data_IF_969296438098
#
_entry.id   IF_969296438098
#
_cell.length_a   1.000
_cell.length_b   1.000
_cell.length_c   1.000
_cell.angle_alpha   90.00
_cell.angle_beta   90.00
_cell.angle_gamma   90.00
#
_symmetry.space_group_name_H-M   'P 1'
#
loop_
_entity.id
_entity.type
_entity.pdbx_description
1 polymer ?
#
# COMPACT_ATOMS: atom_id res chain seq x y z
N UNK A 1 -16.25 -2.71 -13.27
CA UNK A 1 -16.97 -3.72 -14.29
C UNK A 1 -18.45 -3.80 -13.20
N UNK A 2 -19.52 -3.19 -13.45
CA UNK A 2 -20.91 -3.19 -12.36
C UNK A 2 -21.42 -4.71 -12.52
N UNK A 3 -21.17 -5.72 -11.61
CA UNK A 3 -21.80 -7.04 -12.15
C UNK A 3 -21.82 -7.43 -10.82
N UNK A 4 -21.58 -7.12 -9.50
CA UNK A 4 -22.33 -7.25 -8.32
C UNK A 4 -23.86 -6.57 -8.08
N UNK A 5 -24.17 -5.86 -9.04
CA UNK A 5 -25.72 -5.19 -8.82
C UNK A 5 -25.74 -4.04 -7.58
N UNK A 6 -24.53 -3.69 -7.13
CA UNK A 6 -24.15 -2.32 -6.56
C UNK A 6 -24.28 -1.04 -6.80
N UNK A 7 -23.48 -1.20 -7.93
CA UNK A 7 -23.20 0.22 -8.55
C UNK A 7 -21.87 0.81 -8.30
N UNK A 8 -21.05 -0.68 -7.57
CA UNK A 8 -19.35 0.05 -7.28
C UNK A 8 -18.91 -0.85 -8.75
N UNK A 9 -17.36 -0.21 -8.77
CA UNK A 9 -17.08 -0.84 -9.89
C UNK A 9 -15.32 -0.86 -9.49
N UNK A 10 -15.52 -2.43 -10.09
CA UNK A 10 -13.99 -2.20 -9.91
C UNK A 10 -13.30 -2.44 -11.43
N UNK A 11 -11.99 -2.64 -11.04
CA UNK A 11 -10.95 -2.85 -12.46
C UNK A 11 -10.65 -4.00 -12.53
N UNK A 12 -10.94 -4.79 -13.37
CA UNK A 12 -11.21 -5.72 -13.86
C UNK A 12 -11.22 -6.15 -15.27
N UNK A 13 -10.67 -7.68 -15.42
CA UNK A 13 -10.26 -8.02 -17.11
C UNK A 13 -11.14 -9.63 -17.42
N UNK A 14 -11.41 -9.59 -18.38
CA UNK A 14 -11.70 -11.08 -18.77
C UNK A 14 -10.56 -11.41 -20.06
N UNK A 15 -9.35 -12.14 -19.21
CA UNK A 15 -8.25 -12.62 -20.17
C UNK A 15 -8.81 -13.31 -21.29
N UNK A 16 -8.21 -13.30 -22.08
CA UNK A 16 -8.10 -14.54 -23.34
C UNK A 16 -7.58 -15.75 -23.01
N UNK A 17 -8.60 -16.87 -23.46
CA UNK A 17 -8.01 -17.92 -23.82
C UNK A 17 -7.12 -18.32 -23.80
N UNK A 18 -6.12 -17.46 -24.53
CA UNK A 18 -5.30 -18.24 -25.41
C UNK A 18 -3.81 -17.49 -24.59
N UNK A 19 -3.77 -17.03 -23.54
CA UNK A 19 -2.61 -16.08 -22.65
C UNK A 19 -2.29 -14.72 -23.05
N UNK A 20 -3.45 -14.08 -22.12
CA UNK A 20 -3.36 -12.71 -21.78
C UNK A 20 -2.82 -12.18 -20.80
N UNK A 21 -2.39 -10.80 -20.17
CA UNK A 21 -2.12 -10.48 -19.36
C UNK A 21 -2.82 -8.63 -19.27
N UNK A 22 -2.93 -8.39 -18.20
CA UNK A 22 -3.44 -7.13 -18.32
C UNK A 22 -3.15 -6.74 -16.75
N UNK A 23 -2.37 -5.42 -16.60
CA UNK A 23 -1.87 -4.70 -15.26
C UNK A 23 -2.31 -3.20 -15.20
N UNK A 24 -2.89 -3.38 -13.95
CA UNK A 24 -2.85 -2.09 -13.58
C UNK A 24 -1.75 -1.52 -12.94
N UNK A 25 -0.93 -0.30 -13.07
CA UNK A 25 0.00 0.03 -12.34
C UNK A 25 0.01 1.85 -11.84
N UNK A 26 0.07 1.83 -10.73
CA UNK A 26 0.50 2.91 -9.96
C UNK A 26 1.82 3.47 -9.56
N UNK A 27 2.27 4.90 -10.05
CA UNK A 27 3.25 5.35 -9.95
C UNK A 27 3.40 6.53 -9.42
N UNK A 28 4.30 6.56 -8.14
CA UNK A 28 4.19 7.96 -7.82
C UNK A 28 5.90 8.35 -7.12
N UNK A 29 5.93 9.49 -7.00
CA UNK A 29 7.37 10.26 -6.71
C UNK A 29 7.02 10.58 -4.87
N UNK A 30 7.76 10.01 -3.99
CA UNK A 30 8.10 11.00 -2.69
C UNK A 30 8.52 12.31 -2.74
N UNK A 31 7.64 12.76 -2.37
CA UNK A 31 7.59 14.50 -2.77
C UNK A 31 7.83 14.72 -1.31
N UNK A 32 7.67 14.16 -0.22
CA UNK A 32 8.09 15.03 0.90
C UNK A 32 9.13 15.22 1.77
N UNK A 33 9.69 16.88 2.10
CA UNK A 33 10.61 17.74 1.64
C UNK A 33 11.63 16.89 2.68
N UNK A 34 12.59 16.30 2.71
CA UNK A 34 13.33 15.82 3.70
C UNK A 34 12.92 14.67 4.30
N UNK A 35 11.63 14.35 3.60
CA UNK A 35 11.34 13.47 4.34
C UNK A 35 11.49 11.57 4.01
N UNK A 36 11.83 10.73 4.69
CA UNK A 36 11.77 9.27 3.41
C UNK A 36 10.59 8.43 4.17
N UNK A 37 10.03 7.78 2.93
CA UNK A 37 8.91 6.33 3.43
C UNK A 37 9.84 5.58 3.43
N UNK A 38 9.99 4.59 4.63
CA UNK A 38 10.53 3.65 5.16
C UNK A 38 9.65 2.17 4.87
N UNK A 39 8.22 2.20 4.08
CA UNK A 39 7.30 1.20 3.90
C UNK A 39 5.81 1.87 3.43
N UNK A 40 5.39 0.77 3.58
CA UNK A 40 3.61 0.86 2.87
C UNK A 40 2.84 -0.48 3.39
N UNK A 41 1.68 -0.02 3.79
CA UNK A 41 0.70 -0.90 4.03
C UNK A 41 -0.36 -0.98 2.93
N UNK A 42 -0.39 -1.94 2.41
CA UNK A 42 -1.67 -2.05 1.50
C UNK A 42 -2.68 -2.85 1.12
N UNK A 43 -3.96 -2.31 1.10
CA UNK A 43 -4.72 -3.82 0.67
C UNK A 43 -5.79 -3.38 -0.39
N UNK A 44 -6.47 -4.37 -0.67
CA UNK A 44 -7.16 -4.50 -1.89
C UNK A 44 -8.29 -5.87 -1.77
N UNK A 45 -9.26 -5.35 -2.18
CA UNK A 45 -9.92 -6.44 -2.79
C UNK A 45 -10.23 -7.33 -3.77
N UNK A 46 -10.07 -8.44 -4.14
CA UNK A 46 -9.92 -9.67 -4.98
C UNK A 46 -11.01 -10.08 -5.76
N UNK A 47 -11.59 -9.52 -6.51
CA UNK A 47 -13.51 -9.40 -6.97
C UNK A 47 -13.42 -10.89 -8.14
N UNK A 48 -14.10 -11.89 -8.28
CA UNK A 48 -14.02 -13.24 -8.76
C UNK A 48 -15.80 -12.76 -9.68
N UNK A 49 -16.23 -12.75 -10.90
CA UNK A 49 -17.05 -12.62 -11.08
C UNK A 49 -17.94 -13.55 -11.57
N UNK A 50 -17.09 -14.62 -12.50
CA UNK A 50 -17.12 -15.76 -12.89
C UNK A 50 -16.87 -16.66 -12.78
N UNK A 51 -16.79 -18.43 -13.13
CA UNK A 51 -16.05 -19.66 -12.92
C UNK A 51 -16.34 -20.07 -14.49
N UNK A 52 -14.67 -20.33 -14.49
CA UNK A 52 -14.58 -21.18 -15.90
C UNK A 52 -13.45 -22.79 -15.48
N UNK A 53 -13.25 -23.51 -16.42
CA UNK A 53 -12.73 -24.44 -16.16
C UNK A 53 -10.94 -23.98 -15.98
N UNK A 54 -10.74 -23.11 -16.11
CA UNK A 54 -9.54 -22.52 -15.90
C UNK A 54 -9.67 -20.98 -15.26
N UNK A 55 -8.28 -21.17 -13.63
CA UNK A 55 -8.09 -20.25 -13.09
C UNK A 55 -7.81 -18.77 -13.40
N UNK A 56 -7.91 -17.53 -13.20
CA UNK A 56 -7.58 -16.44 -13.32
C UNK A 56 -6.32 -16.21 -11.80
N UNK A 57 -5.63 -15.05 -12.83
CA UNK A 57 -4.70 -14.88 -11.24
C UNK A 57 -4.79 -13.10 -11.21
N UNK A 58 -4.85 -12.78 -9.81
CA UNK A 58 -4.45 -11.04 -9.70
C UNK A 58 -3.43 -11.21 -8.91
N UNK A 59 -2.04 -11.02 -8.85
CA UNK A 59 -0.84 -10.97 -8.39
C UNK A 59 -0.49 -9.17 -8.44
N UNK A 60 0.27 -9.27 -7.14
CA UNK A 60 0.88 -8.08 -6.49
C UNK A 60 2.25 -7.49 -6.67
N UNK A 61 2.82 -6.44 -7.47
CA UNK A 61 4.29 -6.27 -7.45
C UNK A 61 4.29 -5.12 -6.96
N UNK A 62 5.67 -4.89 -6.74
CA UNK A 62 5.93 -3.36 -6.33
C UNK A 62 7.56 -2.65 -6.65
N UNK A 63 8.21 -1.89 -7.40
CA UNK A 63 9.20 -1.94 -7.76
C UNK A 63 9.92 -0.39 -7.06
N UNK A 64 10.45 -0.99 -5.90
CA UNK A 64 11.36 0.32 -4.94
C UNK A 64 12.17 -0.50 -4.44
N UNK A 65 12.57 -1.51 -4.19
CA UNK A 65 13.14 -2.90 -3.24
C UNK A 65 11.97 -3.16 -2.19
N UNK A 66 12.76 -3.45 -0.65
CA UNK A 66 12.22 -3.47 0.40
C UNK A 66 11.72 -5.14 0.39
N UNK A 67 10.99 -5.64 1.63
CA UNK A 67 10.80 -6.97 1.84
C UNK A 67 8.75 -6.55 1.54
N UNK A 68 8.37 -7.72 1.40
CA UNK A 68 6.96 -7.77 1.03
C UNK A 68 6.33 -8.77 2.17
N UNK A 69 6.25 -8.40 3.24
CA UNK A 69 5.40 -9.73 4.07
C UNK A 69 3.72 -9.98 4.10
N UNK A 70 3.57 -10.96 3.33
CA UNK A 70 1.83 -11.65 3.33
C UNK A 70 1.96 -12.01 2.10
N UNK A 71 1.13 -12.22 1.51
CA UNK A 71 0.62 -12.75 -0.02
C UNK A 71 0.38 -12.03 -1.07
N UNK A 72 1.24 -12.22 -2.02
CA UNK A 72 0.87 -10.91 -3.40
C UNK A 72 -0.10 -11.88 -4.24
N UNK A 73 -0.55 -12.95 -4.52
CA UNK A 73 -1.09 -13.96 -5.19
C UNK A 73 -2.58 -14.49 -4.72
N UNK A 74 -3.69 -13.81 -5.88
CA UNK A 74 -4.80 -14.12 -5.67
C UNK A 74 -4.93 -15.48 -7.24
N UNK A 75 -5.79 -16.50 -6.30
CA UNK A 75 -6.24 -17.53 -7.80
C UNK A 75 -7.54 -17.65 -7.47
N UNK A 76 -8.05 -17.27 -8.57
CA UNK A 76 -9.56 -17.60 -8.68
C UNK A 76 -10.15 -18.99 -8.64
N UNK A 77 -10.88 -19.21 -8.31
CA UNK A 77 -11.77 -20.40 -7.67
C UNK A 77 -12.28 -21.36 -8.97
N UNK A 78 -11.47 -22.12 -9.96
CA UNK A 78 -12.37 -22.52 -11.16
C UNK A 78 -13.61 -23.34 -10.58
N UNK A 79 -14.11 -23.72 -11.53
CA UNK A 79 -15.44 -24.63 -11.31
C UNK A 79 -15.88 -24.62 -13.04
N UNK A 80 -17.23 -25.86 -12.90
CA UNK A 80 -18.38 -25.88 -14.16
C UNK A 80 -19.63 -25.98 -13.59
N UNK A 81 -20.68 -25.77 -14.54
CA UNK A 81 -20.24 -25.28 -15.70
C UNK A 81 -19.59 -23.44 -15.83
N UNK A 82 -18.92 -23.76 -16.80
CA UNK A 82 -18.45 -22.14 -16.91
C UNK A 82 -19.76 -20.66 -16.95
N UNK A 83 -19.65 -19.91 -16.15
CA UNK A 83 -20.63 -19.11 -15.97
C UNK A 83 -20.20 -18.35 -14.92
N UNK A 84 -21.08 -16.38 -14.98
CA UNK A 84 -21.05 -15.61 -14.06
C UNK A 84 -21.76 -16.22 -12.84
N UNK A 85 -21.02 -15.55 -11.73
CA UNK A 85 -21.62 -16.29 -10.67
C UNK A 85 -22.63 -15.43 -10.22
N UNK A 86 -23.87 -15.85 -9.15
CA UNK A 86 -24.92 -15.12 -8.99
C UNK A 86 -24.84 -14.19 -7.81
N UNK A 87 -23.55 -14.33 -7.18
CA UNK A 87 -22.67 -13.34 -6.31
C UNK A 87 -21.13 -13.42 -6.02
N UNK A 88 -20.35 -11.93 -6.36
CA UNK A 88 -18.95 -11.94 -6.25
C UNK A 88 -18.62 -12.51 -5.55
N UNK A 89 -17.64 -13.36 -5.52
CA UNK A 89 -16.33 -13.41 -4.39
C UNK A 89 -15.88 -12.77 -4.27
N UNK A 90 -15.23 -12.15 -2.53
CA UNK A 90 -14.40 -10.89 -2.83
C UNK A 90 -13.36 -12.09 -1.66
N UNK A 91 -11.76 -11.45 -2.28
CA UNK A 91 -11.08 -12.22 -1.27
C UNK A 91 -10.43 -10.87 -0.78
N UNK A 92 -10.41 -10.43 0.61
CA UNK A 92 -9.71 -9.47 0.95
C UNK A 92 -7.94 -9.63 1.17
N UNK A 93 -7.52 -8.94 0.66
CA UNK A 93 -5.93 -9.10 0.54
C UNK A 93 -5.12 -7.44 1.19
N UNK A 94 -4.06 -7.91 2.12
CA UNK A 94 -3.29 -6.77 2.77
C UNK A 94 -1.91 -7.54 2.41
N UNK A 95 -0.80 -6.54 2.42
CA UNK A 95 0.80 -6.44 2.80
C UNK A 95 1.02 -5.30 3.21
N UNK A 96 2.06 -5.92 3.74
CA UNK A 96 2.98 -4.64 4.53
C UNK A 96 4.28 -4.71 3.57
N UNK A 97 5.02 -3.70 3.09
CA UNK A 97 6.19 -3.63 2.46
C UNK A 97 6.81 -2.85 3.52
N UNK A 98 8.36 -3.54 4.16
CA UNK A 98 8.99 -3.05 5.04
C UNK A 98 10.71 -2.54 4.46
N UNK A 99 11.51 -2.12 5.27
CA UNK A 99 12.88 -1.96 4.83
C UNK A 99 13.24 -1.04 2.96
N UNK A 100 12.34 -0.03 3.16
CA UNK A 100 12.14 0.73 2.47
C UNK A 100 13.16 1.93 2.63
N UNK A 101 14.29 3.18 1.91
CA UNK A 101 14.94 4.22 2.12
C UNK A 101 14.42 5.27 0.78
N UNK A 102 13.32 5.43 0.78
CA UNK A 102 12.51 6.03 -0.64
C UNK A 102 13.00 8.11 0.39
N UNK A 103 13.79 8.50 -0.47
CA UNK A 103 14.28 9.65 0.58
C UNK A 103 13.13 11.04 -1.06
N UNK A 104 13.22 12.11 -0.71
CA UNK A 104 12.42 12.68 -1.81
C UNK A 104 13.14 12.77 -2.58
N UNK A 105 12.51 12.67 -4.06
CA UNK A 105 12.47 12.38 -5.52
C UNK A 105 12.32 11.01 -5.63
N UNK A 106 12.49 10.24 -5.02
CA UNK A 106 12.60 8.36 -4.92
C UNK A 106 10.95 7.85 -5.99
N UNK A 107 11.62 7.29 -6.66
CA UNK A 107 10.10 6.76 -7.61
C UNK A 107 9.37 5.29 -7.18
N UNK A 108 8.64 5.20 -7.02
CA UNK A 108 8.03 3.82 -6.65
C UNK A 108 6.82 3.75 -7.46
N UNK A 109 6.41 2.32 -7.50
CA UNK A 109 5.23 1.91 -8.81
C UNK A 109 4.37 0.78 -7.49
N UNK A 110 3.49 0.19 -7.77
CA UNK A 110 2.49 -0.49 -7.63
C UNK A 110 2.11 -1.03 -8.63
N UNK A 111 1.70 -2.36 -8.71
CA UNK A 111 1.23 -3.22 -10.00
C UNK A 111 0.22 -4.47 -9.61
N UNK A 112 -0.53 -4.44 -10.34
CA UNK A 112 -1.64 -5.44 -9.95
C UNK A 112 -1.91 -6.15 -11.18
N UNK A 113 -1.29 -7.09 -11.19
CA UNK A 113 -1.51 -8.33 -12.75
C UNK A 113 -2.58 -9.35 -12.67
N UNK A 114 -3.28 -8.82 -13.43
CA UNK A 114 -4.40 -10.21 -13.96
C UNK A 114 -3.97 -11.09 -15.24
N UNK A 115 -3.85 -12.13 -14.42
CA UNK A 115 -3.44 -13.19 -15.81
C UNK A 115 -4.16 -14.27 -16.06
N UNK A 116 -3.34 -15.00 -17.01
CA UNK A 116 -4.00 -16.42 -16.69
C UNK A 116 -3.25 -17.50 -15.96
N UNK A 117 -3.86 -18.37 -15.51
CA UNK A 117 -3.60 -19.06 -14.24
C UNK A 117 -3.55 -20.26 -15.07
N UNK A 118 -3.32 -21.79 -14.10
CA UNK A 118 -3.23 -22.91 -14.56
C UNK A 118 -4.74 -23.42 -14.56
N UNK A 119 -4.74 -24.34 -15.66
CA UNK A 119 -5.83 -25.61 -16.02
C UNK A 119 -6.29 -25.21 -17.47
N UNK A 120 -7.41 -25.79 -17.66
CA UNK A 120 -7.61 -25.78 -19.31
C UNK A 120 -9.11 -25.04 -19.36
N UNK A 121 -9.42 -24.89 -20.35
CA UNK A 121 -11.14 -24.23 -20.77
C UNK A 121 -10.83 -22.53 -20.41
N UNK A 122 -12.08 -22.23 -20.45
CA UNK A 122 -12.74 -20.55 -19.90
C UNK A 122 -11.48 -20.09 -19.05
N UNK A 123 -10.85 -18.93 -18.80
CA UNK A 123 -10.87 -17.82 -17.45
C UNK A 123 -12.25 -17.54 -17.03
N UNK A 124 -11.63 -17.78 -15.66
CA UNK A 124 -12.86 -16.80 -14.54
C UNK A 124 -12.19 -15.22 -15.00
N UNK A 125 -13.66 -14.26 -14.56
CA UNK A 125 -13.47 -13.42 -14.72
C UNK A 125 -13.38 -12.55 -13.64
N UNK A 126 -11.64 -11.53 -13.18
CA UNK A 126 -11.50 -11.14 -12.00
C UNK A 126 -11.69 -9.48 -11.82
N UNK A 127 -11.78 -8.92 -10.79
CA UNK A 127 -11.27 -7.35 -10.29
C UNK A 127 -10.69 -7.16 -9.43
N UNK A 128 -10.02 -5.97 -9.41
CA UNK A 128 -9.17 -5.36 -8.56
C UNK A 128 -9.80 -4.49 -8.07
N UNK A 129 -10.57 -4.08 -6.82
CA UNK A 129 -11.25 -3.23 -6.04
C UNK A 129 -10.75 -2.98 -4.42
N UNK A 130 -11.33 -1.68 -4.06
CA UNK A 130 -11.32 -0.87 -2.93
C UNK A 130 -9.62 -1.26 -2.23
N UNK A 131 -8.47 -0.45 -3.61
CA UNK A 131 -7.54 -0.15 -3.12
C UNK A 131 -7.21 0.78 -2.40
N UNK A 132 -6.28 0.30 -1.22
CA UNK A 132 -5.81 1.28 0.33
C UNK A 132 -4.31 0.94 0.23
N UNK A 133 -4.09 2.64 0.42
CA UNK A 133 -2.32 2.17 0.30
C UNK A 133 -1.88 3.79 1.30
N UNK A 134 -1.27 3.51 1.91
CA UNK A 134 -0.51 4.17 3.28
C UNK A 134 0.93 4.01 2.99
N UNK A 135 1.24 5.12 3.05
CA UNK A 135 2.94 5.51 3.58
C UNK A 135 3.48 5.25 4.91
N UNK A 136 4.30 4.84 4.99
CA UNK A 136 4.77 4.79 6.19
C UNK A 136 6.19 5.18 6.55
N UNK A 137 6.53 6.57 7.39
CA UNK A 137 7.83 7.17 7.12
C UNK A 137 7.57 8.33 8.25
N UNK A 138 8.73 9.33 8.63
CA UNK A 138 8.84 10.58 9.13
C UNK A 138 8.43 11.62 8.75
N UNK A 139 7.46 12.82 8.80
CA UNK A 139 7.28 13.85 8.22
C UNK A 139 8.13 14.59 9.01
N UNK A 140 8.57 15.05 7.77
CA UNK A 140 10.14 16.39 8.06
C UNK A 140 9.14 17.68 8.70
N UNK A 141 9.69 18.04 10.02
CA UNK A 141 9.66 19.13 11.01
C UNK A 141 10.69 20.41 10.49
N UNK A 142 10.41 21.54 10.52
CA UNK A 142 11.32 22.28 10.68
C UNK A 142 11.29 23.51 11.55
N UNK A 143 11.98 23.18 12.27
CA UNK A 143 12.23 24.46 13.38
C UNK A 143 13.03 25.83 13.30
N UNK A 144 12.17 26.86 13.35
CA UNK A 144 12.40 28.10 13.45
C UNK A 144 12.96 28.40 14.41
N UNK A 145 13.01 28.13 15.59
CA UNK A 145 13.38 28.45 17.01
C UNK A 145 13.18 27.04 17.53
N UNK A 146 14.79 26.90 19.16
CA UNK A 146 14.59 26.11 19.76
C UNK A 146 15.16 26.80 20.79
N UNK A 147 14.93 26.70 22.42
CA UNK A 147 14.94 27.49 23.03
C UNK A 147 14.75 26.81 24.43
N UNK A 148 15.86 26.40 25.41
CA UNK A 148 15.88 25.65 26.21
C UNK A 148 16.39 27.12 27.83
N UNK A 149 14.96 27.07 29.06
CA UNK A 149 14.95 28.14 29.50
C UNK A 149 15.46 27.64 30.76
N UNK A 150 16.37 27.57 31.75
CA UNK A 150 16.14 27.27 32.99
C UNK A 150 15.61 28.08 34.04
N UNK A 151 14.54 27.40 34.71
CA UNK A 151 13.56 28.12 35.89
C UNK A 151 13.70 27.12 37.12
N UNK A 152 14.59 28.08 37.68
CA UNK A 152 14.46 27.34 39.55
C UNK A 152 15.03 25.67 38.90
N UNK A 153 14.18 24.46 39.30
CA UNK A 153 14.34 23.03 39.60
C UNK A 153 13.44 22.54 38.08
N UNK A 154 13.23 23.33 37.07
CA UNK A 154 12.64 23.57 35.79
C UNK A 154 13.28 23.67 34.56
N UNK A 155 13.20 23.01 33.17
CA UNK A 155 13.60 23.68 31.88
C UNK A 155 12.63 23.77 31.32
N UNK A 156 11.87 25.10 30.56
CA UNK A 156 10.96 25.55 29.69
C UNK A 156 11.59 24.96 28.75
N UNK A 157 11.22 24.23 27.54
CA UNK A 157 11.71 24.24 26.39
C UNK A 157 10.78 24.79 25.15
N UNK A 158 10.92 25.44 25.13
CA UNK A 158 9.82 26.54 23.87
C UNK A 158 10.53 26.33 22.62
N UNK A 159 9.41 25.84 21.85
CA UNK A 159 10.08 25.56 19.74
C UNK A 159 9.59 26.60 19.15
N UNK A 160 9.75 26.79 17.70
CA UNK A 160 8.54 26.97 16.64
C UNK A 160 8.80 26.19 15.78
N UNK A 161 8.00 26.12 14.82
CA UNK A 161 7.88 25.16 13.69
C UNK A 161 7.51 26.21 12.14
N UNK A 162 8.58 26.10 11.29
CA UNK A 162 8.13 26.85 10.04
C UNK A 162 7.13 25.76 9.15
N UNK A 163 7.17 24.73 9.31
CA UNK A 163 6.36 23.53 8.99
C UNK A 163 5.64 23.13 9.69
N UNK A 164 4.37 22.09 9.89
CA UNK A 164 4.08 21.24 11.25
C UNK A 164 2.81 20.78 10.07
N UNK A 165 2.85 19.97 8.95
CA UNK A 165 1.92 20.00 8.05
C UNK A 165 1.74 18.19 8.59
N UNK A 166 0.21 17.30 9.19
CA UNK A 166 0.33 16.34 9.18
C UNK A 166 0.89 15.58 10.23
N UNK A 167 2.00 16.30 11.14
CA UNK A 167 2.77 15.81 12.09
C UNK A 167 2.16 15.34 13.10
N UNK A 168 2.22 14.06 13.26
CA UNK A 168 1.08 12.92 14.34
C UNK A 168 1.68 13.48 16.13
N UNK A 169 3.17 14.06 16.33
CA UNK A 169 3.38 14.21 17.52
C UNK A 169 4.88 15.10 17.38
N UNK A 170 5.46 15.23 18.65
CA UNK A 170 6.57 14.92 19.29
C UNK A 170 7.18 14.43 20.44
N UNK A 171 8.27 14.04 20.14
CA UNK A 171 9.14 13.60 21.19
C UNK A 171 10.39 14.19 21.57
N UNK A 172 10.10 13.80 23.10
CA UNK A 172 11.26 15.33 23.45
C UNK A 172 11.86 14.63 24.53
N UNK A 173 12.72 14.89 23.99
CA UNK A 173 14.26 13.49 24.85
C UNK A 173 15.11 14.75 25.68
N UNK A 174 15.98 14.32 26.86
CA UNK A 174 16.55 15.20 27.57
C UNK A 174 17.94 13.93 28.10
N UNK A 175 19.20 14.36 27.86
CA UNK A 175 20.51 14.29 28.48
C UNK A 175 21.47 14.91 29.32
N UNK A 176 21.85 14.52 30.33
CA UNK A 176 22.74 14.85 31.10
C UNK A 176 24.47 14.93 30.39
N UNK A 177 24.77 14.10 29.79
CA UNK A 177 26.40 14.51 28.81
C UNK A 177 26.07 14.63 27.69
N UNK A 178 24.50 14.85 26.85
CA UNK A 178 25.36 15.14 25.44
C UNK A 178 25.10 14.35 24.43
N UNK A 179 24.92 13.02 25.16
CA UNK A 179 25.07 11.64 24.60
C UNK A 179 24.17 10.63 24.62
N UNK A 180 23.92 10.34 25.77
CA UNK A 180 23.17 9.26 26.02
C UNK A 180 21.89 10.27 26.46
N UNK A 181 20.46 9.97 25.58
CA UNK A 181 19.12 10.53 25.74
C UNK A 181 18.01 9.41 25.77
N UNK A 182 17.43 9.79 26.78
CA UNK A 182 15.83 9.62 27.31
C UNK A 182 14.89 10.40 27.12
N UNK A 183 13.98 9.58 26.26
CA UNK A 183 12.38 10.43 26.27
C UNK A 183 11.97 10.62 27.98
N UNK A 184 11.19 12.00 27.67
CA UNK A 184 10.83 12.53 29.17
C UNK A 184 9.16 12.76 29.13
#
# INVERSE_FOLDING_TARGET
>A
MNQDGTGELAIGSKIAAGGGIQTLTFSAVNSIPAGTISGFDISWDAEQYSQGGRATTLDFSFSAGGTINGATLTTATPGTPNGNLGSVIITNRSISITGLNLINGSSFSFSWTIATGSGLGDNCHMGLDNVSITANGTLPIELTGIQAIYRQKTVLLSWRTATETDNAYFSVERSADGRSFSEI
#
